data_IF_327914835111
#
_entry.id   IF_327914835111
#
_cell.length_a   1.000
_cell.length_b   1.000
_cell.length_c   1.000
_cell.angle_alpha   90.00
_cell.angle_beta   90.00
_cell.angle_gamma   90.00
#
_symmetry.space_group_name_H-M   'P 1'
#
loop_
_entity.id
_entity.type
_entity.pdbx_description
1 polymer ?
#
# COMPACT_ATOMS: atom_id res chain seq x y z
N UNK A 1 44.15 -32.73 12.04
CA UNK A 1 42.73 -32.13 13.11
C UNK A 1 42.42 -30.53 12.55
N UNK A 2 42.72 -30.41 11.33
CA UNK A 2 42.11 -29.10 10.82
C UNK A 2 41.91 -28.91 9.58
N UNK A 3 40.46 -29.90 9.22
CA UNK A 3 40.00 -29.06 7.14
C UNK A 3 38.36 -29.79 7.55
N UNK A 4 37.38 -29.27 8.85
CA UNK A 4 36.14 -29.53 8.98
C UNK A 4 35.52 -28.14 9.77
N UNK A 5 36.34 -26.92 8.98
CA UNK A 5 35.89 -25.81 9.43
C UNK A 5 35.17 -24.72 8.76
N UNK A 6 36.44 -25.06 6.84
CA UNK A 6 35.77 -23.94 6.07
C UNK A 6 34.66 -24.30 5.14
N UNK A 7 34.16 -25.06 5.43
CA UNK A 7 32.88 -24.96 4.63
C UNK A 7 31.40 -24.21 5.27
N UNK A 8 31.39 -23.64 6.46
CA UNK A 8 30.41 -22.70 7.10
C UNK A 8 30.33 -20.82 6.48
N UNK A 9 31.44 -20.89 5.78
CA UNK A 9 31.90 -19.30 5.46
C UNK A 9 31.32 -18.86 4.21
N UNK A 10 30.96 -20.02 3.56
CA UNK A 10 30.42 -19.41 1.92
C UNK A 10 28.40 -19.46 2.00
N UNK A 11 28.31 -20.30 2.82
CA UNK A 11 26.65 -20.18 3.04
C UNK A 11 25.89 -19.16 3.45
N UNK A 12 27.15 -17.81 4.09
CA UNK A 12 26.56 -16.93 4.94
C UNK A 12 26.45 -15.35 3.88
N UNK A 13 26.94 -15.78 2.87
CA UNK A 13 26.96 -14.87 1.32
C UNK A 13 25.65 -14.50 0.69
N UNK A 14 24.88 -15.69 1.19
CA UNK A 14 23.39 -15.57 0.50
C UNK A 14 22.24 -14.75 1.07
N UNK A 15 22.94 -14.28 2.17
CA UNK A 15 21.98 -13.67 2.98
C UNK A 15 22.15 -12.15 2.99
N UNK A 16 22.09 -11.81 1.85
CA UNK A 16 21.41 -10.35 1.42
C UNK A 16 20.46 -10.56 0.55
N UNK A 17 19.60 -11.22 1.34
CA UNK A 17 17.96 -10.66 1.35
C UNK A 17 17.86 -8.82 1.60
N UNK A 18 17.61 -8.16 0.35
CA UNK A 18 17.47 -6.85 1.12
C UNK A 18 15.80 -6.64 1.22
N UNK A 19 15.85 -7.47 2.35
CA UNK A 19 14.25 -7.57 3.44
C UNK A 19 14.31 -6.10 3.54
N UNK A 20 13.77 -4.52 2.89
CA UNK A 20 13.49 -3.76 3.24
C UNK A 20 11.94 -3.11 1.85
N UNK A 21 11.59 -3.97 1.74
CA UNK A 21 10.19 -3.65 1.66
C UNK A 21 9.21 -4.13 2.58
N UNK A 22 9.15 -3.46 3.01
CA UNK A 22 7.47 -2.79 4.17
C UNK A 22 6.59 -4.21 4.14
N UNK A 23 6.67 -4.65 4.98
CA UNK A 23 5.25 -6.07 4.74
C UNK A 23 4.06 -5.73 4.45
N UNK A 24 3.85 -4.59 4.75
CA UNK A 24 2.28 -4.31 4.45
C UNK A 24 2.23 -2.53 4.47
N UNK A 25 1.38 -2.17 3.13
CA UNK A 25 1.81 -0.51 2.54
C UNK A 25 0.41 0.16 3.63
N UNK A 26 0.13 1.09 4.42
CA UNK A 26 -0.37 1.26 5.18
C UNK A 26 -1.83 2.34 4.50
N UNK A 27 -2.79 1.95 4.82
CA UNK A 27 -4.22 2.81 4.22
C UNK A 27 -4.69 3.50 5.28
N UNK A 28 -5.06 4.67 4.70
CA UNK A 28 -6.05 5.43 5.51
C UNK A 28 -7.56 5.69 5.68
N UNK A 29 -8.58 5.46 6.43
CA UNK A 29 -9.59 5.19 6.43
C UNK A 29 -10.38 5.98 5.74
N UNK A 30 -10.38 7.61 6.15
CA UNK A 30 -10.78 8.54 5.60
C UNK A 30 -10.49 9.01 4.49
N UNK A 31 -9.95 8.61 3.36
CA UNK A 31 -9.62 8.53 2.38
C UNK A 31 -10.29 8.39 1.04
N UNK A 32 -10.37 8.76 -0.59
CA UNK A 32 -10.83 8.14 -1.39
C UNK A 32 -9.60 7.78 -2.39
N UNK A 33 -8.88 6.71 -2.81
CA UNK A 33 -8.25 5.91 -3.58
C UNK A 33 -8.73 6.18 -5.11
N UNK A 34 -7.59 6.20 -5.98
CA UNK A 34 -7.96 5.42 -6.90
C UNK A 34 -7.29 4.27 -7.28
N UNK A 35 -7.35 3.49 -8.47
CA UNK A 35 -6.45 2.31 -8.50
C UNK A 35 -4.90 2.18 -9.08
N UNK A 36 -5.21 3.52 -9.47
CA UNK A 36 -3.62 4.15 -9.78
C UNK A 36 -2.51 4.62 -8.32
N UNK A 37 -3.00 3.87 -7.15
CA UNK A 37 -2.46 4.47 -6.09
C UNK A 37 -2.56 5.72 -5.93
N UNK A 38 -3.24 6.58 -6.03
CA UNK A 38 -3.26 8.13 -6.14
C UNK A 38 -4.55 8.22 -4.49
N UNK A 39 -4.34 9.32 -3.82
CA UNK A 39 -5.77 9.01 -2.73
C UNK A 39 -6.02 10.55 -2.70
N UNK A 40 -7.31 10.98 -2.22
CA UNK A 40 -7.84 11.88 -2.34
C UNK A 40 -8.67 12.29 -0.98
N UNK A 41 -8.52 13.11 -0.55
CA UNK A 41 -9.03 13.95 0.56
C UNK A 41 -9.87 14.85 0.81
N UNK A 42 -11.35 15.05 0.76
CA UNK A 42 -12.34 15.79 0.55
C UNK A 42 -12.80 16.33 1.80
N UNK A 43 -12.20 18.38 1.71
CA UNK A 43 -13.12 18.77 2.64
C UNK A 43 -13.71 20.18 2.36
N UNK A 44 -15.04 20.06 1.93
CA UNK A 44 -16.02 20.59 1.78
C UNK A 44 -16.19 20.70 -0.24
N UNK A 45 -15.05 22.04 -0.01
CA UNK A 45 -15.47 22.04 -1.58
C UNK A 45 -13.63 22.34 -2.40
N UNK A 46 -13.10 21.57 -1.46
CA UNK A 46 -11.59 21.35 -1.65
C UNK A 46 -11.23 20.19 -1.27
N UNK A 47 -10.11 20.02 -2.40
CA UNK A 47 -9.52 18.37 -2.42
C UNK A 47 -8.28 18.30 -2.44
N UNK A 48 -7.47 17.50 -1.04
CA UNK A 48 -6.26 17.32 -1.14
C UNK A 48 -5.72 16.22 -1.57
N UNK A 49 -4.78 15.73 -2.64
CA UNK A 49 -4.50 14.77 -3.67
C UNK A 49 -2.71 14.88 -3.53
N UNK A 50 -2.76 13.12 -2.91
CA UNK A 50 -1.22 12.58 -3.45
C UNK A 50 -1.28 10.98 -3.38
N UNK A 51 -0.20 10.59 -3.21
CA UNK A 51 0.29 9.23 -3.74
C UNK A 51 0.33 8.54 -2.47
N UNK A 52 -0.03 6.92 -2.46
CA UNK A 52 -0.04 6.11 -1.10
C UNK A 52 1.30 5.72 -0.78
N UNK A 53 1.20 4.98 0.39
CA UNK A 53 2.42 4.86 0.83
C UNK A 53 2.72 3.54 0.18
N UNK A 54 1.93 2.39 -0.80
CA UNK A 54 2.46 1.61 -1.60
C UNK A 54 3.00 2.03 -2.71
N UNK A 55 2.48 3.42 -2.69
CA UNK A 55 3.19 4.23 -4.81
C UNK A 55 4.85 4.27 -4.28
N UNK A 56 4.62 4.96 -3.09
CA UNK A 56 6.27 5.51 -3.04
C UNK A 56 6.75 4.35 -2.53
N UNK A 57 6.93 3.12 -1.82
CA UNK A 57 7.95 1.36 -1.72
C UNK A 57 8.04 1.42 -3.03
N UNK A 58 7.17 1.32 -3.94
CA UNK A 58 6.89 0.09 -5.57
C UNK A 58 8.36 1.36 -6.04
N UNK A 59 8.16 2.91 -6.04
CA UNK A 59 9.13 3.98 -6.60
C UNK A 59 10.63 3.63 -5.95
N UNK A 60 10.75 3.27 -4.16
CA UNK A 60 11.59 3.71 -3.68
C UNK A 60 12.02 5.09 -3.60
N UNK A 61 13.42 5.97 -3.41
CA UNK A 61 13.97 7.16 -3.02
C UNK A 61 13.07 8.10 -4.12
N UNK A 62 12.25 8.73 -3.64
CA UNK A 62 11.88 9.79 -4.59
C UNK A 62 13.19 11.26 -4.42
N UNK A 63 13.30 11.65 -5.69
CA UNK A 63 13.98 12.25 -6.21
C UNK A 63 13.62 13.78 -6.67
N UNK A 64 12.58 13.56 -7.58
CA UNK A 64 11.74 15.14 -8.06
C UNK A 64 10.37 14.51 -7.90
N UNK A 65 9.88 15.97 -8.04
CA UNK A 65 7.93 15.53 -7.93
C UNK A 65 8.09 16.62 -9.49
N UNK A 66 7.36 16.53 -10.45
CA UNK A 66 6.66 17.32 -11.44
C UNK A 66 4.96 18.04 -10.98
N UNK A 67 5.33 19.23 -10.77
CA UNK A 67 4.14 20.01 -9.85
C UNK A 67 3.72 20.57 -11.30
N UNK A 68 2.00 20.89 -11.55
CA UNK A 68 1.12 21.94 -12.05
C UNK A 68 1.50 23.13 -11.70
N UNK A 69 0.87 24.42 -12.51
CA UNK A 69 0.35 25.41 -12.39
C UNK A 69 -0.52 25.46 -11.39
N UNK A 70 -0.74 26.61 -10.02
CA UNK A 70 -1.66 27.08 -9.97
C UNK A 70 -2.63 27.62 -10.66
N UNK A 71 -4.14 27.12 -10.59
CA UNK A 71 -4.95 27.64 -11.70
C UNK A 71 -5.42 26.67 -12.96
N UNK A 72 -4.21 25.91 -12.92
CA UNK A 72 -4.26 24.77 -14.13
C UNK A 72 -5.58 24.18 -14.05
N UNK A 73 -6.12 23.53 -15.10
CA UNK A 73 -7.61 22.34 -15.08
C UNK A 73 -6.91 21.66 -14.85
N UNK A 74 -7.61 20.01 -13.65
CA UNK A 74 -7.45 18.50 -13.82
C UNK A 74 -8.44 18.18 -14.03
N UNK A 75 -8.53 16.95 -14.85
CA UNK A 75 -9.47 16.06 -14.94
C UNK A 75 -9.60 14.67 -14.45
N UNK A 76 -10.51 14.20 -14.08
CA UNK A 76 -10.48 13.07 -13.21
C UNK A 76 -9.91 11.59 -14.02
N UNK A 77 -9.22 11.11 -13.75
CA UNK A 77 -8.28 10.17 -14.40
C UNK A 77 -6.67 10.42 -15.26
N UNK A 78 -6.77 11.77 -15.34
CA UNK A 78 -5.75 12.49 -16.69
C UNK A 78 -4.87 12.53 -15.59
N UNK A 79 -3.27 12.78 -16.01
CA UNK A 79 -2.30 13.31 -15.30
C UNK A 79 -2.00 14.72 -15.21
N UNK A 80 -1.74 15.39 -14.37
CA UNK A 80 -1.82 16.29 -13.65
C UNK A 80 -0.05 16.52 -13.50
N UNK A 81 0.84 15.89 -13.41
CA UNK A 81 2.19 15.78 -13.06
C UNK A 81 2.79 14.23 -12.72
N UNK A 82 3.78 14.29 -12.17
CA UNK A 82 4.66 13.42 -12.18
C UNK A 82 5.82 12.69 -11.27
N UNK A 83 6.17 11.60 -10.48
CA UNK A 83 6.85 11.60 -9.36
C UNK A 83 8.30 10.31 -9.92
N UNK A 84 9.22 10.82 -9.70
CA UNK A 84 10.84 10.38 -10.22
C UNK A 84 11.57 9.97 -9.09
N UNK A 85 11.97 9.10 -8.88
CA UNK A 85 12.69 8.23 -8.38
C UNK A 85 14.27 7.56 -8.65
N UNK A 86 14.94 7.28 -7.99
CA UNK A 86 16.03 6.55 -8.47
C UNK A 86 15.87 5.21 -9.58
N UNK A 87 14.47 4.55 -9.58
CA UNK A 87 14.23 3.79 -9.85
C UNK A 87 13.19 3.67 -10.99
N UNK A 88 12.75 4.69 -11.13
CA UNK A 88 11.70 4.52 -12.39
C UNK A 88 10.64 6.53 -11.75
N UNK A 89 9.74 6.80 -13.46
CA UNK A 89 9.19 7.98 -13.19
C UNK A 89 7.53 7.45 -13.60
N UNK A 90 7.06 7.62 -12.58
CA UNK A 90 5.69 7.55 -12.61
C UNK A 90 4.38 8.72 -13.00
N UNK A 91 3.74 8.64 -13.76
CA UNK A 91 2.60 10.09 -13.80
C UNK A 91 1.67 9.58 -12.77
N UNK A 92 0.56 10.78 -12.27
CA UNK A 92 0.48 11.39 -11.70
C UNK A 92 -1.26 11.73 -11.59
N UNK A 93 -1.97 10.49 -11.33
CA UNK A 93 -3.48 10.90 -12.21
C UNK A 93 -4.03 11.54 -11.01
N UNK A 94 -4.90 12.32 -11.49
CA UNK A 94 -6.07 13.27 -10.89
C UNK A 94 -7.05 12.24 -10.06
N UNK A 95 -7.60 12.07 -9.35
CA UNK A 95 -9.10 11.31 -9.05
C UNK A 95 -10.00 11.98 -8.76
N UNK A 96 -10.45 13.55 -9.03
CA UNK A 96 -11.12 14.33 -9.06
C UNK A 96 -10.90 15.37 -10.59
N UNK A 97 -12.32 15.99 -10.99
CA UNK A 97 -11.66 17.05 -11.94
C UNK A 97 -11.77 18.54 -11.45
N UNK A 98 -11.75 19.12 -11.66
CA UNK A 98 -11.24 20.79 -10.66
C UNK A 98 -10.56 21.68 -11.04
N UNK A 99 -10.03 22.47 -10.45
CA UNK A 99 -8.89 23.37 -10.67
C UNK A 99 -7.89 23.64 -9.88
N UNK A 100 -6.54 22.92 -10.23
CA UNK A 100 -5.36 23.39 -8.57
C UNK A 100 -5.45 24.54 -8.05
N UNK A 101 -5.61 24.75 -6.84
CA UNK A 101 -5.61 25.97 -5.80
C UNK A 101 -4.42 26.06 -5.35
N UNK A 102 -3.85 25.15 -5.15
CA UNK A 102 -2.44 25.38 -4.18
C UNK A 102 -1.65 23.90 -5.17
N UNK A 103 -0.44 23.78 -4.83
CA UNK A 103 0.68 23.09 -4.85
C UNK A 103 1.74 22.97 -3.86
N UNK A 104 2.28 21.36 -3.45
CA UNK A 104 3.26 21.63 -2.06
C UNK A 104 4.58 22.13 -3.03
N UNK A 105 4.64 23.07 -2.65
CA UNK A 105 6.04 23.95 -2.95
C UNK A 105 7.70 23.20 -2.39
N UNK A 106 6.97 22.46 -1.04
CA UNK A 106 7.82 22.40 0.11
C UNK A 106 8.91 20.87 -1.02
N UNK A 107 7.73 19.87 -1.75
CA UNK A 107 8.26 19.06 -2.70
C UNK A 107 9.89 19.86 -3.08
N UNK A 108 9.72 21.18 -4.01
CA UNK A 108 10.82 20.85 -4.92
C UNK A 108 12.22 20.86 -4.19
N UNK A 109 12.11 21.25 -2.77
CA UNK A 109 13.68 21.36 -2.13
C UNK A 109 13.40 19.85 -1.11
N UNK A 110 12.34 19.17 -0.81
CA UNK A 110 12.35 18.15 -0.15
C UNK A 110 11.71 16.70 -0.51
N UNK A 111 11.90 16.15 -1.80
CA UNK A 111 11.09 14.96 -2.44
C UNK A 111 10.76 13.78 -1.66
N UNK A 112 11.47 13.69 -0.52
CA UNK A 112 11.41 12.97 0.24
C UNK A 112 10.66 13.17 1.36
N UNK A 113 10.27 13.71 1.36
CA UNK A 113 8.75 13.70 2.24
C UNK A 113 7.27 12.67 1.56
N UNK A 114 7.46 12.63 0.26
CA UNK A 114 6.75 11.47 -0.59
C UNK A 114 7.10 10.47 0.56
N UNK A 115 7.98 9.39 0.41
CA UNK A 115 8.52 8.49 1.20
C UNK A 115 7.87 8.35 2.92
N UNK A 116 8.31 9.43 3.46
CA UNK A 116 8.32 9.61 4.57
C UNK A 116 7.24 10.18 5.07
N UNK A 117 6.09 10.74 4.65
CA UNK A 117 4.66 11.09 4.81
C UNK A 117 4.20 11.23 3.75
N UNK A 118 3.59 10.37 3.37
CA UNK A 118 2.60 10.14 2.10
C UNK A 118 1.52 10.70 1.93
N UNK A 119 0.48 10.91 3.27
CA UNK A 119 -0.70 11.12 3.91
C UNK A 119 -0.66 12.31 4.52
N UNK A 120 0.39 12.97 4.71
CA UNK A 120 0.76 14.34 5.39
C UNK A 120 1.14 15.37 4.81
N UNK A 121 2.57 15.51 4.67
CA UNK A 121 3.24 16.24 4.46
C UNK A 121 3.59 15.94 2.89
N UNK A 122 3.56 15.28 2.59
CA UNK A 122 3.23 14.28 0.92
C UNK A 122 2.73 15.26 -0.12
N UNK A 123 1.71 15.53 0.43
CA UNK A 123 0.63 15.94 -0.37
C UNK A 123 1.02 17.02 -1.55
N UNK A 124 0.24 16.83 -2.72
CA UNK A 124 0.78 17.50 -4.09
C UNK A 124 0.14 18.84 -4.19
N UNK A 125 -1.18 18.71 -4.64
CA UNK A 125 -2.04 19.34 -5.02
C UNK A 125 -3.67 19.46 -4.47
N UNK A 126 -3.81 20.64 -3.97
CA UNK A 126 -5.15 20.67 -3.55
C UNK A 126 -6.14 21.44 -4.70
N UNK A 127 -7.28 21.35 -5.21
CA UNK A 127 -8.31 21.13 -6.37
C UNK A 127 -9.99 21.54 -5.52
N UNK A 128 -9.94 23.11 -6.49
CA UNK A 128 -11.68 23.35 -5.81
C UNK A 128 -12.10 22.64 -7.06
N UNK A 129 -13.38 21.27 -6.50
CA UNK A 129 -13.60 20.75 -7.31
C UNK A 129 -14.62 20.64 -8.17
N UNK A 130 -14.95 20.55 -9.26
CA UNK A 130 -15.94 20.53 -10.39
C UNK A 130 -17.01 19.86 -10.75
N UNK A 131 -17.31 18.62 -10.00
CA UNK A 131 -17.35 17.51 -9.85
C UNK A 131 -17.56 16.69 -8.80
N UNK A 132 -18.76 16.44 -7.56
CA UNK A 132 -18.40 15.95 -6.61
C UNK A 132 -18.88 14.44 -6.78
N UNK A 133 -19.42 14.27 -8.60
CA UNK A 133 -20.40 12.86 -8.50
C UNK A 133 -19.10 11.46 -8.68
N UNK A 134 -17.73 12.57 -9.07
CA UNK A 134 -17.05 11.31 -9.35
C UNK A 134 -15.83 10.53 -8.05
N UNK A 135 -16.26 11.15 -7.35
CA UNK A 135 -16.57 10.61 -5.94
C UNK A 135 -16.98 8.90 -5.51
N UNK A 136 -17.62 8.69 -6.04
CA UNK A 136 -18.58 7.57 -5.98
C UNK A 136 -18.08 6.73 -7.24
N UNK A 137 -17.47 6.78 -8.19
CA UNK A 137 -16.45 6.16 -8.89
C UNK A 137 -14.78 5.60 -7.91
N UNK A 138 -14.25 6.72 -7.30
CA UNK A 138 -13.38 5.94 -6.05
C UNK A 138 -13.38 4.76 -5.34
N UNK A 139 -12.14 4.68 -4.96
CA UNK A 139 -12.45 2.82 -3.82
C UNK A 139 -12.57 3.91 -2.85
N UNK A 140 -13.02 3.14 -1.24
CA UNK A 140 -12.78 3.48 -0.40
C UNK A 140 -11.42 2.65 0.45
N UNK A 141 -11.04 3.13 1.44
CA UNK A 141 -9.81 2.21 1.80
C UNK A 141 -9.67 0.70 2.09
N UNK A 142 -11.23 -0.03 2.44
CA UNK A 142 -11.09 -1.44 2.54
C UNK A 142 -10.93 -1.96 1.02
N UNK A 143 -11.59 -1.75 -0.05
CA UNK A 143 -11.36 -1.96 -1.58
C UNK A 143 -10.08 -1.78 -1.40
N UNK A 144 -8.89 -0.47 -1.49
CA UNK A 144 -7.60 -0.47 -1.89
C UNK A 144 -6.57 -1.57 -0.79
N UNK A 145 -6.97 -1.80 0.58
CA UNK A 145 -6.48 -2.47 1.48
C UNK A 145 -6.31 -3.81 0.53
N UNK A 146 -7.75 -4.16 0.31
CA UNK A 146 -7.53 -5.61 -0.43
C UNK A 146 -7.18 -5.68 -1.56
N UNK A 147 -7.55 -4.67 -2.47
CA UNK A 147 -6.43 -4.81 -3.59
C UNK A 147 -4.95 -4.92 -3.52
N UNK A 148 -4.55 -4.38 -2.96
CA UNK A 148 -2.84 -4.21 -2.40
C UNK A 148 -2.41 -5.43 -1.69
N UNK A 149 -3.49 -6.27 -0.93
CA UNK A 149 -3.04 -7.13 -0.37
C UNK A 149 -3.17 -9.06 -1.96
N UNK A 150 -3.99 -8.70 -2.32
CA UNK A 150 -4.08 -9.58 -3.81
C UNK A 150 -2.84 -9.15 -4.64
N UNK A 151 -2.77 -8.13 -4.57
CA UNK A 151 -1.19 -7.79 -5.91
C UNK A 151 0.11 -7.80 -5.32
N UNK A 152 0.20 -7.86 -3.64
CA UNK A 152 1.59 -8.24 -3.25
C UNK A 152 1.21 -9.98 -3.30
N UNK A 153 0.37 -10.58 -2.93
CA UNK A 153 0.26 -12.36 -2.96
C UNK A 153 0.58 -12.68 -4.22
N UNK A 154 0.13 -12.04 -5.32
CA UNK A 154 0.17 -12.47 -6.82
C UNK A 154 1.28 -12.44 -7.09
N UNK A 155 2.57 -11.01 -6.78
CA UNK A 155 4.15 -11.32 -7.01
C UNK A 155 4.83 -12.39 -6.54
N UNK A 156 4.49 -12.90 -5.29
CA UNK A 156 5.23 -13.78 -4.52
C UNK A 156 4.26 -15.05 -5.37
N UNK A 157 3.38 -15.57 -6.02
CA UNK A 157 2.92 -16.43 -6.73
C UNK A 157 3.84 -16.90 -8.35
N UNK A 158 4.38 -15.54 -8.32
CA UNK A 158 4.62 -15.27 -10.04
C UNK A 158 6.59 -15.39 -10.45
N UNK A 159 7.01 -16.25 -9.51
CA UNK A 159 8.65 -16.23 -9.33
C UNK A 159 8.87 -17.97 -9.47
N UNK A 160 8.87 -18.70 -10.78
CA UNK A 160 9.71 -20.15 -10.69
C UNK A 160 11.07 -19.42 -11.40
N UNK A 161 11.91 -19.21 -10.62
CA UNK A 161 13.18 -19.16 -11.11
C UNK A 161 13.82 -20.40 -11.26
N UNK A 162 14.06 -20.19 -12.84
CA UNK A 162 14.62 -21.67 -13.73
C UNK A 162 15.69 -21.81 -13.02
N UNK A 163 15.67 -23.36 -12.06
CA UNK A 163 16.78 -23.10 -11.26
C UNK A 163 16.67 -23.50 -9.53
N UNK A 164 15.63 -23.75 -9.36
CA UNK A 164 15.56 -24.21 -7.98
C UNK A 164 15.40 -25.66 -7.62
N UNK A 165 16.28 -26.30 -6.75
CA UNK A 165 16.47 -27.37 -6.03
C UNK A 165 15.11 -28.03 -5.50
N UNK A 166 14.96 -29.64 -5.51
CA UNK A 166 13.70 -30.04 -5.05
C UNK A 166 13.89 -29.46 -3.56
N UNK A 167 14.46 -29.29 -2.82
CA UNK A 167 14.83 -28.80 -1.61
C UNK A 167 13.71 -27.32 -1.09
N UNK A 168 14.02 -26.21 -2.20
CA UNK A 168 13.54 -24.96 -1.97
C UNK A 168 11.79 -24.94 -2.19
N UNK A 169 11.31 -26.09 -2.94
CA UNK A 169 9.97 -26.14 -3.36
C UNK A 169 9.20 -26.52 -2.49
N UNK A 170 10.11 -27.41 -1.52
CA UNK A 170 9.51 -28.14 -0.21
C UNK A 170 9.64 -26.80 1.11
N UNK A 171 10.42 -26.02 0.71
CA UNK A 171 10.52 -24.96 1.64
C UNK A 171 9.33 -23.90 1.71
N UNK A 172 9.06 -23.69 0.18
CA UNK A 172 8.12 -22.70 -0.35
C UNK A 172 6.92 -23.49 -0.12
N UNK A 173 6.68 -24.48 -0.45
CA UNK A 173 5.37 -25.12 0.33
C UNK A 173 5.16 -25.69 1.42
N UNK A 174 5.85 -25.61 2.29
CA UNK A 174 5.83 -25.04 4.16
C UNK A 174 5.61 -23.74 4.17
N UNK A 175 6.03 -22.85 3.87
CA UNK A 175 5.72 -21.47 4.09
C UNK A 175 4.33 -21.15 3.61
N UNK A 176 4.22 -21.74 2.56
CA UNK A 176 2.52 -21.40 2.63
C UNK A 176 1.70 -22.15 2.70
N UNK A 177 2.07 -23.11 3.19
CA UNK A 177 1.34 -23.72 3.94
C UNK A 177 1.18 -23.73 5.08
N UNK A 178 2.38 -22.99 5.88
CA UNK A 178 2.22 -22.68 7.48
C UNK A 178 1.36 -21.07 7.46
N UNK A 179 1.88 -20.37 6.35
CA UNK A 179 0.48 -18.92 5.95
C UNK A 179 -0.76 -19.38 5.99
N UNK A 180 -0.78 -20.47 5.15
CA UNK A 180 -2.41 -20.59 5.30
C UNK A 180 -3.35 -21.39 6.32
N UNK A 181 -2.41 -22.03 7.27
CA UNK A 181 -3.01 -22.65 8.17
C UNK A 181 -2.99 -21.74 9.19
N UNK A 182 -2.10 -20.51 9.37
CA UNK A 182 -1.47 -19.50 10.37
C UNK A 182 -3.05 -18.88 10.17
N UNK A 183 -3.48 -18.23 8.55
CA UNK A 183 -5.07 -17.74 8.56
C UNK A 183 -5.60 -18.66 8.75
N UNK A 184 -5.77 -19.65 8.64
CA UNK A 184 -7.44 -20.51 8.85
C UNK A 184 -7.41 -20.93 10.50
N UNK A 185 -6.53 -21.11 11.28
CA UNK A 185 -5.91 -20.67 12.75
C UNK A 185 -6.88 -19.30 13.12
N UNK A 186 -6.48 -18.10 12.53
CA UNK A 186 -7.07 -16.78 13.19
C UNK A 186 -7.85 -16.84 12.95
N UNK A 187 -8.58 -17.22 11.64
CA UNK A 187 -10.33 -17.00 11.41
C UNK A 187 -10.92 -18.20 12.34
N UNK A 188 -10.25 -19.12 12.54
CA UNK A 188 -11.34 -19.99 13.33
C UNK A 188 -11.50 -19.09 14.42
N UNK A 189 -10.14 -19.06 15.32
CA UNK A 189 -9.98 -18.07 16.55
C UNK A 189 -11.24 -17.14 16.76
N UNK A 190 -11.26 -16.09 15.63
CA UNK A 190 -11.91 -15.22 15.42
C UNK A 190 -14.14 -15.64 15.01
N UNK A 191 -14.13 -16.77 14.33
CA UNK A 191 -15.38 -17.60 15.07
C UNK A 191 -15.66 -17.85 16.28
N UNK A 192 -14.93 -18.92 17.02
CA UNK A 192 -14.45 -19.12 18.39
C UNK A 192 -15.04 -18.32 19.31
N UNK A 193 -14.28 -17.24 19.10
CA UNK A 193 -14.77 -15.50 19.73
C UNK A 193 -16.15 -15.30 19.83
N UNK A 194 -16.49 -15.30 18.81
CA UNK A 194 -17.94 -14.85 18.16
C UNK A 194 -18.83 -15.74 18.74
N UNK A 195 -18.93 -17.02 18.43
CA UNK A 195 -19.26 -17.91 18.82
C UNK A 195 -19.64 -18.04 20.88
N UNK A 196 -18.53 -17.92 21.33
CA UNK A 196 -18.76 -17.78 22.82
C UNK A 196 -19.28 -16.24 23.60
N UNK A 197 -19.49 -15.11 22.66
CA UNK A 197 -19.47 -14.02 22.68
C UNK A 197 -21.31 -14.21 22.60
N UNK A 198 -21.96 -15.00 21.47
CA UNK A 198 -23.24 -15.45 21.50
C UNK A 198 -23.69 -16.38 22.98
N UNK A 199 -22.84 -17.54 23.25
CA UNK A 199 -23.37 -17.99 24.44
C UNK A 199 -23.21 -17.35 25.26
N UNK A 200 -22.42 -16.40 25.70
CA UNK A 200 -22.49 -15.33 27.32
C UNK A 200 -23.47 -14.76 27.35
N UNK A 201 -24.00 -14.18 26.19
CA UNK A 201 -25.15 -12.77 26.33
C UNK A 201 -26.33 -13.82 26.55
N UNK A 202 -26.71 -14.98 25.75
CA UNK A 202 -27.37 -16.36 25.83
C UNK A 202 -27.74 -16.40 27.24
N UNK A 203 -26.61 -16.42 28.12
CA UNK A 203 -26.88 -17.07 29.17
C UNK A 203 -27.35 -15.62 30.03
N UNK A 204 -26.80 -14.65 29.77
CA UNK A 204 -27.51 -13.17 30.41
C UNK A 204 -28.19 -12.64 30.50
N UNK A 205 -29.23 -13.16 29.54
CA UNK A 205 -30.69 -12.76 28.88
C UNK A 205 -31.58 -13.91 29.61
N UNK A 206 -31.35 -14.53 30.48
CA UNK A 206 -32.38 -15.41 30.90
C UNK A 206 -32.51 -15.37 32.55
N UNK A 207 -31.60 -14.69 32.97
CA UNK A 207 -31.58 -14.06 34.41
C UNK A 207 -32.28 -13.11 34.97
N UNK A 208 -33.15 -12.57 33.63
CA UNK A 208 -34.12 -11.17 34.24
C UNK A 208 -35.18 -11.18 33.52
N UNK A 209 -35.78 -12.53 34.29
CA UNK A 209 -37.59 -12.33 34.59
C UNK A 209 -37.99 -13.06 35.66
#
# INVERSE_FOLDING_TARGET
MASRLLWASRAASYLRISVFHRGFASVVKDLKYLDSHEWVKVEGNSATVGITDHAQDHLGDVVYVELPEVGAPVSHGSSFGAVESVKATSDINSPISGKVVEVNEELNSSPGLINSSPYDKGWIIKVEVSNSGELNSLMDADKSHLSLFIHSNSELAATPSSGMSSYDIHLLLTVAYRCFIALMVIMYIEVLALGSMLVVNYFIGLHVW
#
